data_IF_021345088108
#
_entry.id   IF_021345088108
#
_cell.length_a   1.000
_cell.length_b   1.000
_cell.length_c   1.000
_cell.angle_alpha   90.00
_cell.angle_beta   90.00
_cell.angle_gamma   90.00
#
_symmetry.space_group_name_H-M   'P 1'
#
loop_
_entity.id
_entity.type
_entity.pdbx_description
1 polymer ?
#
# COMPACT_ATOMS: atom_id res chain seq x y z
N UNK A 1 -17.35 25.35 15.47
CA UNK A 1 -18.25 24.70 16.08
C UNK A 1 -17.09 24.37 17.31
N UNK A 2 -17.66 24.53 18.40
CA UNK A 2 -17.03 24.13 19.48
C UNK A 2 -16.81 22.42 20.17
N UNK A 3 -15.85 22.13 19.60
CA UNK A 3 -15.66 20.59 20.18
C UNK A 3 -15.27 20.43 21.70
N UNK A 4 -15.63 19.92 22.45
CA UNK A 4 -15.19 19.95 23.96
C UNK A 4 -13.69 19.40 23.73
N UNK A 5 -12.69 20.04 24.98
CA UNK A 5 -11.35 19.44 24.84
C UNK A 5 -11.17 17.67 25.01
N UNK A 6 -12.13 17.18 25.51
CA UNK A 6 -12.50 15.72 25.74
C UNK A 6 -12.72 15.14 24.62
N UNK A 7 -13.34 15.61 23.91
CA UNK A 7 -13.31 14.87 22.30
C UNK A 7 -12.24 15.20 21.48
N UNK A 8 -11.54 16.01 21.61
CA UNK A 8 -10.52 16.68 21.03
C UNK A 8 -9.34 15.59 21.31
N UNK A 9 -8.79 15.49 22.81
CA UNK A 9 -8.24 14.18 23.00
C UNK A 9 -8.65 13.07 22.68
N UNK A 10 -9.51 12.51 22.62
CA UNK A 10 -10.17 11.52 22.28
C UNK A 10 -9.92 10.92 21.23
N UNK A 11 -10.08 11.91 20.03
CA UNK A 11 -9.78 12.07 18.48
C UNK A 11 -8.46 11.94 18.14
N UNK A 12 -7.50 12.70 19.40
CA UNK A 12 -6.12 12.79 18.66
C UNK A 12 -5.58 11.37 19.13
N UNK A 13 -6.12 10.75 20.22
CA UNK A 13 -5.68 9.21 20.57
C UNK A 13 -5.73 8.24 19.59
N UNK A 14 -7.13 8.17 19.24
CA UNK A 14 -7.97 7.16 18.15
C UNK A 14 -6.87 7.32 17.07
N UNK A 15 -6.64 8.96 16.55
CA UNK A 15 -5.38 8.76 14.73
C UNK A 15 -4.09 8.54 15.61
N UNK A 16 -3.69 9.07 16.46
CA UNK A 16 -2.42 8.62 16.76
C UNK A 16 -2.30 6.34 16.81
N UNK A 17 -3.13 6.01 17.36
CA UNK A 17 -3.43 4.52 17.22
C UNK A 17 -3.61 4.08 15.97
N UNK A 18 -4.44 4.61 15.56
CA UNK A 18 -4.89 4.05 14.38
C UNK A 18 -3.45 3.98 13.24
N UNK A 19 -2.98 5.47 12.99
CA UNK A 19 -1.82 5.96 12.59
C UNK A 19 -0.45 4.74 13.27
N UNK A 20 -0.21 4.39 14.01
CA UNK A 20 0.63 3.93 14.81
C UNK A 20 0.46 2.20 14.95
N UNK A 21 -0.70 1.60 14.60
CA UNK A 21 -1.15 0.24 14.55
C UNK A 21 -0.93 -0.06 13.01
N UNK A 22 -1.37 0.75 12.30
CA UNK A 22 -1.33 0.70 10.37
C UNK A 22 0.31 0.76 10.27
N UNK A 23 1.30 1.57 11.21
CA UNK A 23 2.82 2.04 10.87
C UNK A 23 3.59 0.59 11.13
N UNK A 24 3.25 0.20 12.29
CA UNK A 24 3.76 -1.51 12.88
C UNK A 24 3.46 -1.89 11.27
N UNK A 25 2.05 -2.45 11.07
CA UNK A 25 1.58 -3.46 10.40
C UNK A 25 2.19 -3.51 8.87
N UNK A 26 2.87 -2.15 8.60
CA UNK A 26 3.63 -1.64 6.93
C UNK A 26 4.62 -2.57 7.60
N UNK A 27 5.39 -1.69 8.71
CA UNK A 27 7.01 -2.04 9.08
C UNK A 27 7.10 -3.75 9.03
N UNK A 28 6.15 -4.10 9.70
CA UNK A 28 6.09 -5.95 9.63
C UNK A 28 6.10 -6.27 8.10
N UNK A 29 5.12 -6.42 7.47
CA UNK A 29 4.07 -6.81 6.38
C UNK A 29 5.83 -6.68 5.09
N UNK A 30 6.10 -5.72 5.01
CA UNK A 30 6.67 -5.10 4.12
C UNK A 30 7.86 -5.78 3.63
N UNK A 31 8.63 -6.44 4.75
CA UNK A 31 9.81 -7.48 4.84
C UNK A 31 9.22 -8.94 4.64
N UNK A 32 8.05 -9.16 5.09
CA UNK A 32 7.62 -10.68 4.66
C UNK A 32 7.21 -10.23 2.72
N UNK A 33 6.88 -9.42 2.61
CA UNK A 33 6.14 -9.32 1.25
C UNK A 33 7.28 -8.99 0.05
N UNK A 34 8.58 -8.05 0.62
CA UNK A 34 9.24 -8.25 -0.13
C UNK A 34 10.02 -9.49 -0.53
N UNK A 35 10.56 -10.39 0.20
CA UNK A 35 10.75 -11.87 -0.19
C UNK A 35 10.52 -12.43 -0.83
N UNK A 36 8.88 -12.54 -0.36
CA UNK A 36 8.16 -13.45 -1.13
C UNK A 36 7.57 -12.87 -2.61
N UNK A 37 7.14 -11.75 -2.83
CA UNK A 37 7.08 -11.25 -4.14
C UNK A 37 8.21 -10.19 -4.62
N UNK A 38 8.57 -9.38 -4.52
CA UNK A 38 9.54 -8.52 -5.37
C UNK A 38 10.53 -9.33 -5.48
N UNK A 39 11.34 -10.32 -4.51
CA UNK A 39 12.82 -10.83 -4.72
C UNK A 39 12.36 -12.20 -5.86
N UNK A 40 11.16 -12.62 -5.89
CA UNK A 40 10.49 -13.41 -7.22
C UNK A 40 9.74 -12.94 -8.29
N UNK A 41 9.50 -11.88 -8.28
CA UNK A 41 9.42 -11.39 -9.64
C UNK A 41 9.93 -10.45 -10.16
N UNK A 42 10.90 -9.73 -9.37
CA UNK A 42 11.72 -9.12 -10.34
C UNK A 42 12.59 -9.79 -11.01
N UNK A 43 12.68 -11.46 -10.12
CA UNK A 43 13.65 -11.85 -10.94
C UNK A 43 13.11 -12.64 -12.28
N UNK A 44 11.52 -12.51 -12.53
CA UNK A 44 11.04 -13.07 -13.21
C UNK A 44 10.24 -12.00 -14.51
N UNK A 45 11.02 -10.51 -14.13
CA UNK A 45 10.99 -9.40 -15.03
C UNK A 45 11.66 -8.57 -14.95
N UNK A 46 13.01 -8.79 -15.52
CA UNK A 46 13.73 -7.75 -15.77
C UNK A 46 13.83 -6.72 -16.04
N UNK A 47 12.87 -6.09 -16.93
CA UNK A 47 12.56 -4.80 -17.08
C UNK A 47 11.90 -3.86 -16.36
N UNK A 48 11.62 -4.27 -14.76
CA UNK A 48 10.57 -3.90 -14.04
C UNK A 48 11.14 -2.20 -13.81
N UNK A 49 12.28 -1.97 -13.50
CA UNK A 49 12.74 -0.74 -13.09
C UNK A 49 11.98 0.60 -14.63
N UNK A 50 11.71 -0.45 -15.76
CA UNK A 50 10.71 0.93 -16.12
C UNK A 50 9.72 1.00 -16.04
N UNK A 51 8.89 0.38 -15.02
CA UNK A 51 7.53 1.02 -14.61
C UNK A 51 7.99 1.13 -13.14
N UNK A 52 8.68 1.15 -12.16
CA UNK A 52 9.42 2.06 -11.09
C UNK A 52 10.69 2.18 -11.27
N UNK A 53 11.45 2.99 -11.82
CA UNK A 53 12.36 3.40 -11.46
C UNK A 53 13.24 4.07 -10.39
N UNK A 54 12.98 3.50 -9.43
CA UNK A 54 13.06 4.05 -7.97
C UNK A 54 14.45 3.39 -7.65
N UNK A 55 15.85 3.56 -7.36
CA UNK A 55 17.00 3.17 -6.77
C UNK A 55 16.51 2.80 -5.37
N UNK A 56 17.36 1.70 -4.73
CA UNK A 56 17.43 1.66 -3.32
C UNK A 56 16.06 1.01 -2.99
N UNK A 57 15.95 1.26 -1.39
CA UNK A 57 15.25 0.88 -0.20
C UNK A 57 13.74 1.15 -0.86
N UNK A 58 13.83 2.63 -1.29
CA UNK A 58 12.17 3.41 -2.14
C UNK A 58 11.99 2.40 -3.03
N UNK A 59 12.91 1.71 -4.36
CA UNK A 59 12.43 1.41 -5.29
C UNK A 59 11.83 -0.02 -4.40
N UNK A 60 12.39 -0.88 -3.80
CA UNK A 60 12.28 -2.25 -2.92
C UNK A 60 10.83 -1.94 -2.83
N UNK A 61 10.70 -0.97 -2.03
CA UNK A 61 8.86 -0.83 -1.03
C UNK A 61 7.92 0.08 -1.99
N UNK A 62 8.24 -0.05 -3.24
CA UNK A 62 7.17 0.46 -4.44
C UNK A 62 7.10 -0.51 -5.30
N UNK A 63 8.07 -1.26 -5.51
CA UNK A 63 7.80 -2.64 -6.41
C UNK A 63 6.99 -3.58 -5.51
N UNK A 64 6.91 -3.80 -3.94
CA UNK A 64 6.26 -4.89 -2.89
C UNK A 64 4.85 -4.29 -3.42
N UNK A 65 4.72 -2.97 -3.11
CA UNK A 65 3.34 -2.18 -2.90
C UNK A 65 2.09 -2.80 -4.14
N UNK A 66 3.45 -2.42 -5.33
CA UNK A 66 2.80 -2.66 -6.50
C UNK A 66 2.53 -4.18 -7.14
N UNK A 67 3.26 -5.08 -6.95
CA UNK A 67 3.39 -6.61 -6.88
C UNK A 67 1.91 -7.15 -5.98
N UNK A 68 1.85 -6.55 -5.12
CA UNK A 68 0.47 -6.67 -4.08
C UNK A 68 -0.72 -6.04 -4.70
N UNK A 69 -0.51 -5.13 -5.32
CA UNK A 69 -1.67 -4.61 -5.60
C UNK A 69 -2.10 -5.18 -7.19
N UNK A 70 -1.19 -5.77 -7.79
CA UNK A 70 -1.55 -6.96 -9.15
C UNK A 70 -2.44 -8.22 -8.61
N UNK A 71 -1.82 -8.78 -7.46
CA UNK A 71 -2.40 -9.79 -6.92
C UNK A 71 -4.11 -9.60 -6.55
N UNK A 72 -3.96 -8.42 -6.14
CA UNK A 72 -5.40 -8.14 -5.39
C UNK A 72 -6.48 -7.54 -6.39
N UNK A 73 -5.85 -6.83 -7.08
CA UNK A 73 -6.78 -6.19 -8.57
C UNK A 73 -6.68 -7.27 -9.71
N UNK A 74 -6.61 -7.82 -10.35
CA UNK A 74 -6.37 -8.54 -11.33
C UNK A 74 -6.47 -7.79 -12.17
N UNK A 75 -7.34 -7.11 -12.62
CA UNK A 75 -7.91 -6.55 -14.19
C UNK A 75 -7.26 -5.15 -14.68
N UNK A 76 -6.39 -4.17 -13.08
CA UNK A 76 -6.44 -3.17 -13.26
C UNK A 76 -4.90 -2.86 -14.30
N UNK A 77 -3.78 -3.81 -14.16
CA UNK A 77 -2.76 -3.55 -15.45
C UNK A 77 -2.90 -4.29 -16.59
N UNK A 78 -4.30 -4.40 -17.35
CA UNK A 78 -4.90 -5.18 -18.10
C UNK A 78 -5.39 -4.12 -19.23
N UNK A 79 -5.50 -2.96 -18.80
CA UNK A 79 -6.30 -1.76 -19.10
C UNK A 79 -4.90 -1.03 -20.05
N UNK A 80 -5.08 -0.33 -20.97
CA UNK A 80 -4.02 -0.12 -22.08
C UNK A 80 -3.35 1.46 -21.47
N UNK A 81 -4.24 2.06 -20.25
CA UNK A 81 -3.33 2.90 -19.46
C UNK A 81 -2.32 2.20 -19.12
N UNK A 82 -2.58 1.71 -18.59
CA UNK A 82 -0.71 0.44 -17.82
C UNK A 82 -0.33 0.34 -19.00
N UNK A 83 -0.02 0.53 -19.92
CA UNK A 83 0.70 0.06 -21.35
C UNK A 83 2.28 -0.32 -20.69
N UNK A 84 3.23 0.27 -20.49
CA UNK A 84 4.36 -0.43 -19.89
C UNK A 84 4.39 -1.56 -18.61
N UNK A 85 3.45 -1.47 -17.97
CA UNK A 85 2.84 -2.44 -17.38
C UNK A 85 2.81 -4.00 -18.40
N UNK A 86 1.76 -3.48 -19.02
CA UNK A 86 1.65 -4.76 -19.81
C UNK A 86 2.78 -5.37 -20.32
N UNK A 87 3.62 -4.46 -20.89
CA UNK A 87 4.78 -4.75 -21.98
C UNK A 87 5.55 -5.57 -21.19
N UNK A 88 6.17 -5.05 -20.17
CA UNK A 88 6.88 -5.40 -19.21
C UNK A 88 6.01 -6.78 -18.44
N UNK A 89 5.15 -7.11 -18.01
CA UNK A 89 4.61 -8.11 -17.65
C UNK A 89 4.26 -9.48 -18.51
N UNK A 90 4.49 -8.76 -19.72
CA UNK A 90 3.73 -9.45 -20.91
C UNK A 90 2.24 -10.45 -20.77
N UNK A 91 1.27 -9.95 -19.89
CA UNK A 91 0.11 -9.81 -19.40
C UNK A 91 -0.30 -11.15 -18.29
N UNK A 92 1.32 -11.10 -17.61
CA UNK A 92 1.13 -12.32 -16.94
C UNK A 92 -0.43 -12.35 -15.44
N UNK A 93 -0.92 -13.32 -14.97
CA UNK A 93 -1.82 -13.55 -14.40
C UNK A 93 -1.38 -13.17 -12.83
N UNK A 94 -1.04 -12.56 -12.29
CA UNK A 94 -0.50 -12.62 -10.81
C UNK A 94 -1.08 -13.31 -9.94
N UNK A 95 -2.26 -12.59 -10.07
CA UNK A 95 -3.30 -13.51 -8.82
C UNK A 95 -3.57 -14.94 -9.34
N UNK A 96 -3.64 -15.36 -10.23
CA UNK A 96 -3.77 -16.79 -10.34
C UNK A 96 -2.45 -17.77 -10.40
N UNK A 97 -1.22 -17.11 -10.22
CA UNK A 97 -0.38 -17.75 -10.38
C UNK A 97 0.44 -17.47 -8.47
N UNK A 98 -0.61 -16.83 -7.86
CA UNK A 98 0.24 -16.27 -6.39
C UNK A 98 0.02 -17.60 -5.66
N UNK A 99 0.57 -17.87 -4.71
CA UNK A 99 0.37 -18.73 -3.80
C UNK A 99 -0.87 -18.10 -2.62
N UNK A 100 -1.66 -18.90 -2.41
CA UNK A 100 -2.86 -18.52 -1.21
C UNK A 100 -2.57 -17.51 -0.08
N UNK A 101 -0.96 -17.92 0.46
CA UNK A 101 -0.53 -16.99 1.60
C UNK A 101 -0.24 -15.71 0.69
N UNK A 102 0.17 -15.51 -0.50
CA UNK A 102 0.73 -14.33 -1.20
C UNK A 102 -0.25 -13.48 -1.11
N UNK A 103 -1.63 -13.83 -1.60
CA UNK A 103 -2.42 -13.58 -1.50
C UNK A 103 -3.61 -12.64 -0.45
N UNK A 104 -3.65 -13.48 0.92
CA UNK A 104 -3.86 -13.34 1.53
C UNK A 104 -3.16 -11.75 2.14
N UNK A 105 -1.87 -12.32 2.08
CA UNK A 105 -0.50 -10.86 2.94
C UNK A 105 -1.28 -10.24 1.56
N UNK A 106 -1.04 -9.40 0.83
CA UNK A 106 -1.21 -8.72 -0.36
C UNK A 106 -2.82 -7.92 0.08
N UNK A 107 -3.72 -8.73 0.11
CA UNK A 107 -4.96 -8.07 0.84
C UNK A 107 -4.97 -7.21 2.21
N UNK A 108 -4.26 -8.46 2.58
CA UNK A 108 -3.63 -7.49 4.46
C UNK A 108 -3.08 -6.09 4.64
N UNK A 109 -1.87 -6.24 3.49
CA UNK A 109 -1.28 -4.99 3.05
C UNK A 109 -1.90 -3.71 2.51
N UNK A 110 -2.78 -4.70 1.76
CA UNK A 110 -3.36 -3.29 0.75
C UNK A 110 -4.67 -2.60 1.86
N UNK A 111 -5.14 -3.59 2.23
CA UNK A 111 -6.14 -3.17 3.21
C UNK A 111 -5.71 -1.96 4.50
N UNK A 112 -4.51 -2.43 4.96
CA UNK A 112 -3.71 -1.85 6.27
C UNK A 112 -3.48 -0.21 5.24
N UNK A 113 -2.89 -0.69 3.90
CA UNK A 113 -2.62 0.67 2.97
C UNK A 113 -3.44 1.78 3.19
N UNK A 114 -5.12 1.22 2.49
CA UNK A 114 -6.20 2.09 3.30
C UNK A 114 -6.63 2.25 4.21
N UNK A 115 -6.17 1.94 5.09
CA UNK A 115 -6.56 2.35 6.64
C UNK A 115 -5.86 3.71 7.10
N UNK A 116 -4.48 3.48 6.81
CA UNK A 116 -3.38 4.11 6.96
C UNK A 116 -3.86 5.44 6.34
N UNK A 117 -3.89 5.60 5.02
CA UNK A 117 -4.45 6.77 3.73
C UNK A 117 -5.90 7.42 4.68
N UNK A 118 -6.67 6.69 5.30
CA UNK A 118 -7.92 6.97 5.04
C UNK A 118 -7.78 7.84 6.78
N UNK A 119 -6.83 7.16 7.64
CA UNK A 119 -6.83 7.95 9.09
C UNK A 119 -6.06 9.14 8.62
N UNK A 120 -4.80 9.16 7.85
CA UNK A 120 -4.32 10.59 7.37
C UNK A 120 -5.15 11.72 7.12
N UNK A 121 -5.94 11.55 5.57
CA UNK A 121 -7.19 12.31 5.07
C UNK A 121 -7.92 12.80 6.26
N UNK A 122 -8.20 11.53 7.08
CA UNK A 122 -9.47 12.13 8.45
C UNK A 122 -8.63 13.09 9.32
N UNK A 123 -7.49 12.86 9.66
CA UNK A 123 -6.55 13.85 10.69
C UNK A 123 -6.35 15.34 10.14
N UNK A 124 -5.84 15.27 8.16
CA UNK A 124 -5.77 16.63 7.34
C UNK A 124 -7.15 17.29 7.63
N UNK A 125 -7.96 16.64 7.27
CA UNK A 125 -9.36 17.05 7.78
C UNK A 125 -10.17 18.01 8.72
N UNK A 126 -9.75 17.22 9.71
CA UNK A 126 -10.17 17.80 11.22
C UNK A 126 -8.81 18.80 11.58
N UNK A 127 -7.58 18.62 10.93
CA UNK A 127 -7.06 19.64 11.60
C UNK A 127 -6.81 20.75 10.72
N UNK A 128 -6.90 20.90 9.09
CA UNK A 128 -6.61 21.84 8.02
C UNK A 128 -7.91 22.73 7.59
N UNK A 129 -9.21 21.56 7.59
CA UNK A 129 -10.33 22.17 6.73
C UNK A 129 -11.06 22.19 8.19
N UNK A 130 -11.16 22.35 9.19
CA UNK A 130 -12.17 22.46 10.20
C UNK A 130 -11.54 23.18 11.05
N UNK A 131 -10.29 23.33 11.07
CA UNK A 131 -9.53 23.85 12.50
C UNK A 131 -9.26 23.64 13.76
N UNK A 132 -9.66 22.34 13.92
CA UNK A 132 -9.47 21.71 15.08
C UNK A 132 -8.27 21.05 15.47
N UNK A 133 -8.02 22.37 16.32
CA UNK A 133 -6.08 21.34 17.05
C UNK A 133 -6.58 20.14 17.58
N UNK A 134 -5.69 19.50 16.91
CA UNK A 134 -5.67 17.79 16.99
C UNK A 134 -4.30 17.75 16.87
#
# INVERSE_FOLDING_TARGET
>A
MGISLETKEWLASLFALGLGIACLGFFILIPFLYFRLTRKYDAMFPEYHRIVPLPSVMGAVARTGLYAYFIVFRNLHKDKRHKITYEVTNNYDFRGNALRMDIVLSYLYVFIAFLFIASLIALLFFTKVLGVNL
#
